data_IF_842576519592
#
_entry.id   IF_842576519592
#
_cell.length_a   1.000
_cell.length_b   1.000
_cell.length_c   1.000
_cell.angle_alpha   90.00
_cell.angle_beta   90.00
_cell.angle_gamma   90.00
#
_symmetry.space_group_name_H-M   'P 1'
#
loop_
_entity.id
_entity.type
_entity.pdbx_description
1 polymer ?
#
# COMPACT_ATOMS: atom_id res chain seq x y z
N UNK A 1 11.16 -9.86 28.70
CA UNK A 1 11.46 -8.29 28.53
C UNK A 1 10.27 -7.56 28.84
N UNK A 2 9.77 -6.91 29.42
CA UNK A 2 8.49 -6.24 29.86
C UNK A 2 8.14 -4.76 29.64
N UNK A 3 7.39 -4.37 29.19
CA UNK A 3 7.31 -2.57 28.88
C UNK A 3 8.27 -2.07 29.78
N UNK A 4 8.11 -2.33 31.39
CA UNK A 4 8.51 -1.58 32.19
C UNK A 4 10.03 -1.46 32.06
N UNK A 5 10.82 -2.69 31.32
CA UNK A 5 11.89 -2.56 31.29
C UNK A 5 12.33 -1.82 29.87
N UNK A 6 11.63 -1.28 29.23
CA UNK A 6 11.65 -0.62 28.16
C UNK A 6 11.96 1.16 28.48
N UNK A 7 11.85 1.31 29.71
CA UNK A 7 12.27 2.71 29.99
C UNK A 7 11.30 3.46 29.33
N UNK A 8 9.90 3.47 28.89
CA UNK A 8 9.05 4.27 28.29
C UNK A 8 8.64 5.44 29.34
N UNK A 9 7.82 6.51 29.05
CA UNK A 9 7.47 7.46 29.98
C UNK A 9 6.78 7.29 30.86
N UNK A 10 6.23 7.24 32.08
CA UNK A 10 5.19 6.71 33.27
C UNK A 10 3.77 6.68 32.85
N UNK A 11 3.51 8.12 32.08
CA UNK A 11 2.44 8.31 31.41
C UNK A 11 1.45 7.54 30.55
N UNK A 12 2.99 7.02 29.59
CA UNK A 12 2.68 6.11 28.51
C UNK A 12 2.70 4.52 29.19
N UNK A 13 3.22 3.94 29.87
CA UNK A 13 3.39 3.12 30.91
C UNK A 13 1.99 2.37 31.60
N UNK A 14 1.42 3.74 32.15
CA UNK A 14 0.28 3.38 32.52
C UNK A 14 -0.89 3.33 31.37
N UNK A 15 -1.17 4.41 30.23
CA UNK A 15 -2.28 3.44 29.21
C UNK A 15 -1.90 2.43 29.13
N UNK A 16 -0.29 1.85 28.97
CA UNK A 16 -0.50 0.49 28.31
C UNK A 16 -1.33 -0.71 29.39
N UNK A 17 -0.64 -0.28 30.80
CA UNK A 17 -1.40 -0.62 31.98
C UNK A 17 -3.15 -1.25 31.60
N UNK A 18 -3.59 -0.10 31.29
CA UNK A 18 -4.87 0.33 30.76
C UNK A 18 -5.29 -0.68 29.65
N UNK A 19 -4.82 -1.05 28.79
CA UNK A 19 -4.94 -1.39 27.71
C UNK A 19 -4.95 -3.23 27.53
N UNK A 20 -4.71 -3.43 28.83
CA UNK A 20 -4.08 -4.98 29.23
C UNK A 20 -2.66 -5.18 28.16
N UNK A 21 -1.66 -4.49 27.76
CA UNK A 21 -0.90 -4.71 27.07
C UNK A 21 0.70 -5.23 27.92
N UNK A 22 0.59 -6.40 28.30
CA UNK A 22 1.66 -6.88 29.27
C UNK A 22 3.32 -7.51 28.85
N UNK A 23 2.70 -7.52 27.59
CA UNK A 23 4.04 -8.40 27.06
C UNK A 23 4.73 -7.65 25.69
N UNK A 24 5.79 -7.01 25.55
CA UNK A 24 6.33 -6.45 24.18
C UNK A 24 6.56 -7.32 23.34
N UNK A 25 5.94 -7.34 22.00
CA UNK A 25 6.18 -8.32 20.62
C UNK A 25 7.60 -8.44 20.27
N UNK A 26 8.18 -9.64 19.58
CA UNK A 26 9.39 -8.97 19.63
C UNK A 26 9.77 -7.78 18.36
N UNK A 27 8.86 -7.45 17.97
CA UNK A 27 9.37 -6.33 17.12
C UNK A 27 9.58 -4.95 17.45
N UNK A 28 8.68 -5.63 18.69
CA UNK A 28 8.83 -3.87 20.06
C UNK A 28 9.83 -4.02 20.61
N UNK A 29 10.47 -5.20 21.20
CA UNK A 29 11.15 -5.12 22.06
C UNK A 29 12.49 -4.55 21.53
N UNK A 30 12.59 -5.03 20.27
CA UNK A 30 14.12 -4.87 19.13
C UNK A 30 14.01 -3.13 18.72
N UNK A 31 12.58 -2.92 18.06
CA UNK A 31 12.45 -1.41 17.49
C UNK A 31 12.55 -0.08 18.33
N UNK A 32 11.73 -0.52 19.85
CA UNK A 32 11.65 0.66 21.31
C UNK A 32 12.53 0.70 21.42
N UNK A 33 13.80 0.60 22.10
CA UNK A 33 14.82 0.77 22.53
C UNK A 33 15.99 1.68 21.03
N UNK A 34 15.82 1.21 19.79
CA UNK A 34 16.89 1.71 19.07
C UNK A 34 16.32 2.74 18.50
N UNK A 35 13.98 3.43 18.62
CA UNK A 35 13.71 4.43 18.36
C UNK A 35 14.07 5.43 19.29
N UNK A 36 13.96 5.02 20.40
CA UNK A 36 14.45 6.32 21.60
C UNK A 36 15.90 6.76 21.77
N UNK A 37 17.05 5.81 21.35
CA UNK A 37 18.00 6.17 20.90
C UNK A 37 18.51 7.31 19.84
N UNK A 38 17.33 7.28 19.30
CA UNK A 38 17.49 8.92 17.73
C UNK A 38 18.18 7.87 16.83
N UNK A 39 18.36 6.88 16.35
CA UNK A 39 18.62 6.17 15.57
C UNK A 39 17.95 5.92 14.32
N UNK A 40 18.22 6.18 13.29
CA UNK A 40 16.98 5.83 11.98
C UNK A 40 17.11 3.77 12.03
N UNK A 41 16.27 3.82 11.26
CA UNK A 41 15.63 2.18 11.43
C UNK A 41 14.55 1.80 10.31
N UNK A 42 15.11 1.09 9.50
CA UNK A 42 14.53 -0.36 9.00
C UNK A 42 13.86 -1.74 9.16
N UNK A 43 12.47 -1.92 10.04
CA UNK A 43 12.24 -2.27 10.61
C UNK A 43 11.38 -3.56 9.45
N UNK A 44 11.79 -4.70 9.48
CA UNK A 44 10.77 -5.51 8.36
C UNK A 44 10.12 -6.63 9.33
N UNK A 45 8.85 -6.48 9.56
CA UNK A 45 8.12 -7.52 9.81
C UNK A 45 6.92 -7.37 9.43
N UNK A 46 5.53 -8.48 9.74
CA UNK A 46 4.51 -9.09 9.23
C UNK A 46 3.04 -8.47 9.77
N UNK A 47 2.43 -8.09 8.84
CA UNK A 47 0.65 -7.57 9.50
C UNK A 47 0.90 -8.03 10.85
N UNK A 48 -0.16 -7.67 12.02
CA UNK A 48 -0.31 -7.89 12.89
C UNK A 48 0.95 -8.04 13.73
N UNK A 49 1.72 -7.36 13.81
CA UNK A 49 3.16 -7.90 14.94
C UNK A 49 3.46 -6.77 15.82
N UNK A 50 2.41 -5.88 16.02
CA UNK A 50 2.44 -4.65 16.81
C UNK A 50 3.06 -3.85 16.30
N UNK A 51 3.76 -3.59 15.17
CA UNK A 51 4.53 -2.36 14.36
C UNK A 51 3.95 -1.44 14.42
N UNK A 52 2.50 -0.79 14.60
CA UNK A 52 2.38 0.75 14.65
C UNK A 52 2.57 1.29 16.60
N UNK A 53 2.27 0.21 17.54
CA UNK A 53 2.81 0.06 18.79
C UNK A 53 4.73 0.64 18.95
N UNK A 54 5.30 -0.09 18.38
CA UNK A 54 6.52 -0.49 18.05
C UNK A 54 7.22 0.82 17.65
N UNK A 55 6.64 1.68 17.02
CA UNK A 55 6.99 2.88 16.52
C UNK A 55 6.20 3.95 17.21
N UNK A 56 4.93 3.66 17.32
CA UNK A 56 4.49 5.22 18.46
C UNK A 56 4.71 5.13 19.73
N UNK A 57 5.00 4.30 20.70
CA UNK A 57 5.44 4.17 21.90
C UNK A 57 6.27 4.96 22.20
N UNK A 58 7.80 4.90 21.51
CA UNK A 58 8.90 5.56 21.83
C UNK A 58 8.63 6.98 21.12
N UNK A 59 8.03 7.21 20.00
CA UNK A 59 8.08 8.34 19.07
C UNK A 59 7.06 9.38 20.26
N UNK A 60 5.99 8.74 20.95
CA UNK A 60 5.19 9.57 22.14
C UNK A 60 6.04 9.69 23.68
N UNK A 61 6.97 8.51 23.91
CA UNK A 61 8.14 9.12 24.42
C UNK A 61 9.17 10.09 24.56
N UNK A 62 9.75 10.14 23.38
CA UNK A 62 10.85 11.09 22.89
C UNK A 62 9.61 12.82 22.57
N UNK A 63 8.58 12.34 22.30
CA UNK A 63 7.99 14.02 22.26
C UNK A 63 7.63 14.64 24.09
N UNK A 64 7.48 13.83 24.74
CA UNK A 64 7.95 14.35 26.08
C UNK A 64 8.92 15.08 26.16
N UNK A 65 10.03 14.89 25.70
CA UNK A 65 11.48 15.44 25.73
C UNK A 65 11.99 16.54 24.56
N UNK A 66 10.71 17.20 24.03
CA UNK A 66 10.89 17.80 22.63
C UNK A 66 10.51 19.41 23.66
N UNK A 67 10.83 20.48 23.22
CA UNK A 67 10.05 21.75 23.51
C UNK A 67 9.05 21.74 23.02
N UNK A 68 7.97 22.13 23.61
CA UNK A 68 6.52 22.61 23.28
C UNK A 68 6.80 23.96 21.89
N UNK A 69 6.20 23.82 21.02
CA UNK A 69 5.87 24.80 20.04
C UNK A 69 4.33 24.34 19.44
N UNK A 70 3.56 24.87 18.57
CA UNK A 70 2.70 25.42 17.81
C UNK A 70 2.89 24.08 16.52
N UNK A 71 4.25 23.61 16.65
CA UNK A 71 3.77 22.98 15.05
C UNK A 71 4.22 21.40 15.70
N UNK A 72 3.72 20.18 14.43
CA UNK A 72 4.32 19.31 14.63
C UNK A 72 5.34 18.90 14.80
N UNK A 73 6.24 18.00 15.77
CA UNK A 73 7.30 17.43 16.01
C UNK A 73 7.36 16.06 15.17
N UNK A 74 5.91 15.21 14.87
CA UNK A 74 6.14 13.97 14.62
C UNK A 74 5.20 13.56 13.27
N UNK A 75 5.64 13.67 12.20
CA UNK A 75 5.04 13.25 10.84
C UNK A 75 5.01 11.74 10.60
N UNK A 76 3.68 11.34 10.48
CA UNK A 76 3.68 10.06 9.91
C UNK A 76 2.64 9.80 9.01
N UNK A 77 3.78 9.10 7.32
CA UNK A 77 3.35 8.43 6.39
C UNK A 77 2.72 7.43 6.41
N UNK A 78 1.62 7.39 5.59
CA UNK A 78 0.93 5.74 5.51
C UNK A 78 0.01 5.97 4.29
N UNK A 79 -0.37 4.54 3.51
CA UNK A 79 -0.26 4.25 2.34
C UNK A 79 -2.00 4.74 2.13
N UNK A 80 -2.95 4.53 3.21
CA UNK A 80 -4.06 4.57 3.22
C UNK A 80 -4.98 5.16 4.14
N UNK A 81 -6.13 5.59 4.01
CA UNK A 81 -6.90 6.67 5.34
C UNK A 81 -7.41 5.87 6.32
N UNK A 82 -7.35 4.30 6.42
CA UNK A 82 -8.07 3.46 6.90
C UNK A 82 -7.32 3.39 7.73
N UNK A 83 -6.10 2.97 7.33
CA UNK A 83 -4.26 2.69 7.83
C UNK A 83 -4.23 4.30 9.42
N UNK A 84 -4.38 5.42 8.39
CA UNK A 84 -3.85 6.22 9.85
C UNK A 84 -5.19 6.71 10.34
N UNK A 85 -6.28 6.33 10.33
CA UNK A 85 -7.02 6.37 11.26
C UNK A 85 -7.50 5.05 12.69
N UNK A 86 -6.69 3.91 12.10
CA UNK A 86 -5.77 3.32 13.04
C UNK A 86 -5.16 3.34 13.97
N UNK A 87 -3.70 4.24 13.48
CA UNK A 87 -2.34 4.57 13.71
C UNK A 87 -2.98 6.08 14.42
N UNK A 88 -3.89 6.97 14.31
CA UNK A 88 -4.60 8.09 15.25
C UNK A 88 -5.23 7.55 16.45
N UNK A 89 -6.05 6.60 16.26
CA UNK A 89 -6.88 5.43 17.38
C UNK A 89 -5.06 5.57 18.23
N UNK A 90 -4.59 4.49 17.90
CA UNK A 90 -3.20 3.97 18.43
C UNK A 90 -2.82 4.94 19.46
N UNK A 91 -2.12 6.28 18.62
CA UNK A 91 -1.86 6.99 19.41
C UNK A 91 -2.25 8.19 20.18
N UNK A 92 -3.72 8.25 20.38
CA UNK A 92 -4.39 8.72 20.94
C UNK A 92 -4.86 7.82 22.60
N UNK A 93 -4.76 6.49 22.23
CA UNK A 93 -4.88 5.34 23.42
C UNK A 93 -3.64 5.28 24.26
N UNK A 94 -2.18 5.17 23.46
CA UNK A 94 -1.32 4.93 24.30
C UNK A 94 -0.51 6.07 24.66
N UNK A 95 -1.21 7.62 24.02
CA UNK A 95 -0.86 9.17 24.96
C UNK A 95 -2.03 9.26 25.29
N UNK A 96 -2.82 8.69 25.93
CA UNK A 96 -4.29 9.69 26.68
C UNK A 96 -3.61 10.32 27.85
N UNK A 97 -2.65 9.95 28.26
CA UNK A 97 -2.37 10.59 30.01
C UNK A 97 -0.94 11.59 29.30
N UNK A 98 -0.95 11.48 28.19
CA UNK A 98 -0.02 12.88 27.49
C UNK A 98 -0.26 14.30 26.84
N UNK A 99 -1.92 14.43 26.63
CA UNK A 99 -2.48 15.34 26.07
C UNK A 99 -2.01 16.08 24.95
N UNK A 100 -1.53 14.29 24.05
CA UNK A 100 -0.83 14.64 22.26
C UNK A 100 -2.01 15.15 21.77
N UNK A 101 -1.89 16.24 20.53
CA UNK A 101 -2.48 16.79 19.54
C UNK A 101 -2.47 16.27 18.12
N UNK A 102 -3.11 15.49 17.88
CA UNK A 102 -3.17 14.98 16.62
C UNK A 102 -3.46 15.64 15.77
N UNK A 103 -3.19 15.77 14.06
CA UNK A 103 -4.32 15.97 13.42
C UNK A 103 -4.10 14.82 11.94
N UNK A 104 -5.18 14.48 11.30
CA UNK A 104 -5.24 13.75 10.11
C UNK A 104 -5.20 14.45 9.12
N UNK A 105 -4.33 14.10 8.23
CA UNK A 105 -4.16 14.78 6.43
C UNK A 105 -4.32 13.76 5.55
N UNK A 106 -6.14 13.64 5.25
CA UNK A 106 -6.18 12.63 4.75
C UNK A 106 -7.45 12.78 3.43
N UNK A 107 -7.15 12.37 1.93
CA UNK A 107 -7.37 12.72 1.14
C UNK A 107 -9.20 12.45 1.34
N UNK A 108 -9.87 13.01 0.40
CA UNK A 108 -11.49 12.39 0.64
C UNK A 108 -11.79 13.25 1.86
N UNK A 109 -11.09 14.01 3.06
CA UNK A 109 -12.02 14.76 4.05
C UNK A 109 -12.38 16.08 3.53
N UNK A 110 -12.91 17.33 3.82
CA UNK A 110 -13.57 18.50 3.35
C UNK A 110 -12.08 19.21 4.03
N UNK A 111 -11.54 19.70 3.11
CA UNK A 111 -10.43 20.89 3.35
C UNK A 111 -10.66 22.07 4.42
N UNK A 112 -11.51 22.69 4.32
CA UNK A 112 -11.57 23.05 5.96
C UNK A 112 -11.75 23.03 7.05
N UNK A 113 -11.89 21.47 6.87
CA UNK A 113 -11.88 21.30 8.53
C UNK A 113 -10.56 20.50 8.69
N UNK A 114 -9.64 20.31 7.94
CA UNK A 114 -8.42 19.97 7.74
C UNK A 114 -7.64 21.43 8.50
N UNK A 115 -8.15 22.61 7.12
CA UNK A 115 -7.42 23.83 7.65
C UNK A 115 -7.68 24.36 9.06
N UNK A 116 -8.93 24.07 9.51
CA UNK A 116 -9.25 24.70 11.21
C UNK A 116 -8.19 23.65 11.83
N UNK A 117 -8.18 22.38 11.42
CA UNK A 117 -6.89 21.57 12.70
C UNK A 117 -5.72 22.33 12.31
N UNK A 118 -5.14 22.32 11.58
CA UNK A 118 -3.95 23.24 11.17
C UNK A 118 -3.58 24.55 11.45
N UNK A 119 -4.62 25.26 12.13
CA UNK A 119 -4.58 26.56 12.70
C UNK A 119 -4.81 26.59 13.90
N UNK A 120 -4.77 24.93 14.31
CA UNK A 120 -4.51 24.72 16.18
C UNK A 120 -3.16 24.24 16.03
N UNK A 121 -2.24 24.55 17.74
CA UNK A 121 -1.45 23.84 18.05
C UNK A 121 -1.41 21.77 17.54
N UNK A 122 -0.43 21.43 17.03
CA UNK A 122 -0.53 20.18 16.91
C UNK A 122 1.18 19.44 17.03
N UNK A 123 0.88 18.48 17.51
CA UNK A 123 2.33 17.71 17.73
C UNK A 123 2.62 17.04 16.95
N UNK A 124 1.61 15.83 16.67
CA UNK A 124 1.67 14.88 15.57
C UNK A 124 0.87 15.26 14.12
N UNK A 125 1.33 14.72 13.19
CA UNK A 125 0.78 14.92 11.71
C UNK A 125 0.45 13.24 11.45
N UNK A 126 -0.83 12.76 10.66
CA UNK A 126 -0.52 11.31 10.53
C UNK A 126 -1.40 11.80 8.97
N UNK A 127 -0.54 11.36 7.59
CA UNK A 127 -1.06 11.62 6.60
C UNK A 127 -1.37 10.64 5.43
N UNK A 128 -1.73 11.00 3.83
CA UNK A 128 -1.64 10.06 3.05
C UNK A 128 -0.53 11.02 2.07
N UNK A 129 0.37 10.75 1.22
CA UNK A 129 1.21 11.26 0.54
C UNK A 129 0.25 12.34 -0.27
N UNK A 130 -0.42 12.39 -1.11
CA UNK A 130 -1.13 12.79 -2.42
C UNK A 130 -1.44 14.23 -1.52
N UNK A 131 -2.37 14.09 -0.12
CA UNK A 131 -2.94 15.29 0.40
C UNK A 131 -2.25 16.00 0.97
N UNK A 132 -1.12 15.47 1.79
CA UNK A 132 0.06 16.21 2.32
C UNK A 132 0.52 17.02 1.66
N UNK A 133 0.87 16.45 -0.03
CA UNK A 133 1.55 17.48 -0.48
C UNK A 133 0.56 18.53 -1.32
N UNK A 134 -0.66 18.43 -1.05
CA UNK A 134 -1.58 19.49 -1.71
C UNK A 134 -1.28 20.64 -0.55
N UNK A 135 -1.28 19.96 0.75
CA UNK A 135 -1.21 21.10 1.81
C UNK A 135 -0.11 21.96 1.64
N UNK A 136 1.04 20.87 1.94
CA UNK A 136 2.62 21.82 1.07
C UNK A 136 2.54 22.71 0.38
N UNK A 137 1.80 22.50 -0.74
CA UNK A 137 1.99 23.27 -2.00
C UNK A 137 1.35 24.87 -2.11
N UNK A 138 -0.03 24.60 -0.79
CA UNK A 138 -0.74 25.64 -0.67
C UNK A 138 -0.09 26.30 0.47
N UNK A 139 1.16 26.01 0.90
CA UNK A 139 1.34 26.78 2.38
C UNK A 139 0.32 26.87 3.48
N UNK A 140 -0.23 25.47 3.17
CA UNK A 140 -1.40 26.06 4.76
C UNK A 140 -0.94 24.75 5.66
N UNK A 141 0.14 24.20 5.76
CA UNK A 141 1.23 23.49 6.98
C UNK A 141 2.90 23.51 7.29
N UNK A 142 2.94 23.69 7.99
CA UNK A 142 4.53 24.06 8.54
C UNK A 142 5.13 22.55 9.34
N UNK A 143 6.47 22.29 8.45
CA UNK A 143 6.78 21.20 8.91
C UNK A 143 8.27 21.13 9.45
N UNK A 144 8.18 22.42 9.33
CA UNK A 144 9.93 22.90 10.12
C UNK A 144 10.08 22.54 10.71
N UNK A 145 9.64 21.94 12.06
CA UNK A 145 9.86 21.88 13.21
C UNK A 145 9.52 20.04 13.75
N UNK A 146 9.64 19.02 12.28
CA UNK A 146 9.33 17.63 12.19
C UNK A 146 10.79 16.89 12.74
N UNK A 147 11.09 16.26 14.01
CA UNK A 147 12.07 15.99 14.35
C UNK A 147 12.19 13.98 14.05
N UNK A 148 10.91 13.48 13.87
CA UNK A 148 10.50 12.03 13.48
C UNK A 148 10.06 11.85 12.58
N UNK A 149 10.32 11.10 11.47
CA UNK A 149 9.60 10.92 10.32
C UNK A 149 9.30 9.17 10.05
N UNK A 150 7.99 8.96 9.86
CA UNK A 150 7.86 7.38 10.05
C UNK A 150 7.01 7.19 8.55
N UNK A 151 7.23 6.24 7.89
CA UNK A 151 7.26 5.44 6.83
C UNK A 151 6.35 4.09 7.10
N UNK A 152 5.57 4.40 7.35
CA UNK A 152 4.18 3.06 7.66
C UNK A 152 3.99 2.51 6.63
N UNK A 153 3.77 0.89 6.16
CA UNK A 153 3.41 0.19 5.00
C UNK A 153 4.53 1.01 4.08
N UNK A 154 5.53 1.27 3.88
CA UNK A 154 6.72 1.64 2.65
C UNK A 154 6.69 1.11 1.23
N UNK A 155 6.69 -0.44 1.66
CA UNK A 155 6.34 -1.35 0.19
C UNK A 155 4.87 -1.06 -0.24
N UNK A 156 4.21 -0.98 0.46
CA UNK A 156 2.64 -0.38 0.03
C UNK A 156 2.48 0.46 -0.47
N UNK A 157 2.84 1.94 0.06
CA UNK A 157 3.02 3.03 -0.74
C UNK A 157 3.96 3.09 -1.81
N UNK A 158 4.96 2.08 -2.47
CA UNK A 158 5.53 2.08 -3.69
C UNK A 158 5.02 1.46 -4.52
N UNK A 159 3.92 0.54 -4.29
CA UNK A 159 3.16 -0.65 -5.15
C UNK A 159 1.82 0.73 -5.40
N UNK A 160 1.71 1.14 -4.62
CA UNK A 160 0.28 2.62 -5.12
C UNK A 160 1.10 3.61 -5.72
N UNK A 161 2.50 3.65 -6.33
CA UNK A 161 3.02 4.53 -7.25
C UNK A 161 3.69 5.42 -6.56
N UNK A 162 3.56 5.66 -4.79
CA UNK A 162 4.37 7.19 -4.10
C UNK A 162 5.04 7.24 -4.00
N UNK A 163 6.18 6.65 -5.00
CA UNK A 163 7.64 6.62 -4.62
C UNK A 163 8.05 8.17 -4.82
N UNK A 164 7.54 9.07 -5.73
CA UNK A 164 8.12 10.21 -5.78
C UNK A 164 7.68 10.88 -4.77
N UNK A 165 6.36 11.00 -4.09
CA UNK A 165 5.68 11.57 -3.15
C UNK A 165 6.39 11.31 -2.18
N UNK A 166 6.73 10.29 -1.27
CA UNK A 166 7.50 10.00 -0.55
C UNK A 166 8.87 10.68 -0.57
N UNK A 167 9.71 10.95 -1.70
CA UNK A 167 10.75 11.16 -1.55
C UNK A 167 10.75 13.16 -1.88
N UNK A 168 9.60 13.52 -2.55
CA UNK A 168 9.30 14.68 -2.66
C UNK A 168 8.69 15.32 -1.17
N UNK A 169 7.89 14.56 -0.12
CA UNK A 169 7.56 15.26 1.33
C UNK A 169 8.62 14.93 1.71
N UNK A 170 9.98 13.63 1.76
CA UNK A 170 11.45 13.68 2.81
C UNK A 170 11.61 15.03 2.40
N UNK A 171 12.12 15.27 1.36
CA UNK A 171 12.91 16.45 1.33
C UNK A 171 12.03 18.02 0.92
N UNK A 172 10.97 17.98 1.75
CA UNK A 172 10.24 19.27 2.05
C UNK A 172 10.62 19.25 4.39
N UNK A 173 11.40 18.26 4.54
CA UNK A 173 11.23 18.07 6.08
C UNK A 173 12.80 18.78 6.54
N UNK A 174 13.14 19.29 7.63
CA UNK A 174 14.41 19.19 8.24
C UNK A 174 16.02 18.25 7.47
N UNK A 175 16.88 18.73 7.49
CA UNK A 175 17.84 17.91 7.20
C UNK A 175 17.69 16.95 8.51
N UNK A 176 18.20 17.27 10.14
CA UNK A 176 18.49 17.35 10.89
C UNK A 176 17.04 16.41 11.60
N UNK A 177 16.79 15.17 11.32
CA UNK A 177 15.53 14.10 11.91
C UNK A 177 15.73 12.88 12.23
N UNK A 178 15.29 12.08 12.73
CA UNK A 178 15.37 10.66 12.68
C UNK A 178 14.21 10.06 11.65
N UNK A 179 14.73 9.03 11.11
CA UNK A 179 13.63 8.68 10.14
C UNK A 179 13.81 6.96 10.59
N UNK A 180 11.90 6.59 10.37
CA UNK A 180 11.99 4.73 10.99
C UNK A 180 10.71 4.54 9.68
N UNK A 181 11.46 3.42 8.59
CA UNK A 181 10.89 2.70 7.98
C UNK A 181 10.19 1.66 8.68
N UNK A 182 8.42 1.41 8.43
CA UNK A 182 8.44 0.05 8.54
C UNK A 182 7.47 -0.60 7.50
N UNK A 183 8.09 -2.10 7.27
CA UNK A 183 7.58 -2.58 6.14
C UNK A 183 7.67 -3.67 6.42
N UNK A 184 6.48 -4.44 5.47
CA UNK A 184 6.11 -6.04 5.27
C UNK A 184 7.41 -6.41 4.70
N UNK A 185 7.63 -5.86 3.39
CA UNK A 185 8.63 -6.97 2.60
C UNK A 185 9.36 -5.79 2.04
N UNK A 186 10.71 -6.21 1.66
CA UNK A 186 12.05 -5.78 0.99
C UNK A 186 11.89 -6.16 -0.40
N UNK A 187 11.91 -4.97 -1.68
CA UNK A 187 12.12 -4.90 -2.39
C UNK A 187 13.52 -4.28 -3.26
N UNK A 188 13.16 -4.40 -4.55
CA UNK A 188 14.81 -3.47 -4.87
C UNK A 188 14.47 -2.21 -5.06
N UNK A 189 13.17 -1.69 -5.07
CA UNK A 189 12.76 -0.20 -5.25
C UNK A 189 12.39 0.44 -3.47
N UNK A 190 11.94 -0.53 -2.54
CA UNK A 190 12.01 -0.14 -1.14
C UNK A 190 13.24 -0.22 -0.83
N UNK A 191 14.57 -1.28 -1.48
CA UNK A 191 15.98 -0.91 -1.27
C UNK A 191 16.83 0.53 -1.13
N UNK A 192 16.07 1.03 -2.57
CA UNK A 192 16.48 2.06 -3.00
C UNK A 192 16.27 3.20 -2.51
N UNK A 193 14.75 3.44 -2.39
CA UNK A 193 14.06 4.11 -1.04
C UNK A 193 15.31 4.56 0.45
N UNK A 194 15.83 3.44 0.84
CA UNK A 194 15.91 3.83 2.16
C UNK A 194 17.14 4.13 1.93
N UNK A 195 17.82 3.58 0.95
CA UNK A 195 19.33 3.79 1.18
C UNK A 195 19.48 5.42 0.49
N UNK A 196 18.24 6.03 0.24
CA UNK A 196 18.12 7.81 -0.06
C UNK A 196 18.15 8.55 0.89
N UNK A 197 16.62 7.53 1.72
CA UNK A 197 16.04 8.37 3.00
C UNK A 197 17.13 8.12 3.68
N UNK A 198 17.26 7.39 4.73
CA UNK A 198 17.66 6.43 6.07
C UNK A 198 19.53 6.88 5.76
N UNK A 199 19.61 7.61 6.95
CA UNK A 199 21.06 7.43 7.57
C UNK A 199 21.64 6.04 8.29
N UNK A 200 22.63 5.39 8.15
CA UNK A 200 23.07 4.52 9.14
C UNK A 200 22.20 3.60 9.63
N UNK A 201 21.11 3.09 9.40
CA UNK A 201 20.09 2.76 9.85
C UNK A 201 20.04 2.00 10.63
N UNK A 202 19.50 1.51 11.91
CA UNK A 202 19.38 -0.14 11.73
C UNK A 202 18.62 -0.99 11.37
N UNK A 203 18.67 -1.80 11.24
CA UNK A 203 17.87 -3.15 10.59
C UNK A 203 17.23 -4.20 11.08
N UNK A 204 16.65 -4.12 11.32
CA UNK A 204 15.32 -5.45 12.40
C UNK A 204 14.83 -5.88 11.28
N UNK A 205 14.77 -7.05 11.16
CA UNK A 205 14.04 -8.43 10.24
C UNK A 205 13.38 -9.36 11.23
N UNK A 206 12.70 -9.01 11.74
CA UNK A 206 11.37 -10.09 12.50
C UNK A 206 10.72 -10.79 11.80
N UNK A 207 11.38 -12.04 11.09
CA UNK A 207 10.57 -13.19 11.06
C UNK A 207 9.57 -13.90 11.75
N UNK A 208 8.25 -12.86 11.46
CA UNK A 208 7.41 -13.85 11.97
C UNK A 208 7.38 -15.13 11.83
N UNK A 209 6.69 -15.73 13.17
CA UNK A 209 6.49 -16.80 13.24
C UNK A 209 5.42 -17.06 11.98
N UNK A 210 5.20 -17.81 10.54
CA UNK A 210 4.87 -17.87 9.54
C UNK A 210 3.50 -17.56 9.99
N UNK A 211 2.44 -16.48 9.20
CA UNK A 211 1.36 -16.51 9.04
C UNK A 211 0.66 -18.16 8.96
N UNK A 212 0.61 -18.60 9.74
CA UNK A 212 0.35 -20.09 9.78
C UNK A 212 -0.92 -20.67 9.21
N UNK A 213 -0.66 -20.21 7.79
CA UNK A 213 -1.68 -21.12 6.57
C UNK A 213 -2.13 -22.14 6.99
N UNK A 214 -1.82 -22.92 8.23
CA UNK A 214 -2.22 -23.99 9.13
C UNK A 214 -3.76 -24.03 8.76
N UNK A 215 -4.04 -23.01 9.25
CA UNK A 215 -6.04 -22.95 9.47
C UNK A 215 -6.49 -22.42 8.61
N UNK A 216 -6.00 -22.64 7.49
CA UNK A 216 -6.52 -22.07 6.02
C UNK A 216 -6.47 -23.13 4.84
N UNK A 217 -7.69 -23.70 4.39
CA UNK A 217 -7.81 -24.66 3.47
C UNK A 217 -7.58 -23.82 2.10
N UNK A 218 -6.53 -24.28 1.27
CA UNK A 218 -6.35 -23.54 0.00
C UNK A 218 -6.63 -24.40 -0.90
N UNK A 219 -7.67 -24.45 -1.67
CA UNK A 219 -7.90 -24.69 -3.03
C UNK A 219 -7.70 -23.75 -4.28
N UNK A 220 -7.59 -24.53 -5.25
CA UNK A 220 -7.28 -24.19 -6.55
C UNK A 220 -8.74 -24.87 -7.32
N UNK A 221 -8.93 -24.21 -8.20
CA UNK A 221 -9.76 -24.62 -9.23
C UNK A 221 -9.79 -23.76 -10.73
N UNK A 222 -9.33 -24.89 -11.90
CA UNK A 222 -9.23 -24.76 -13.02
C UNK A 222 -10.64 -24.03 -13.69
N UNK A 223 -10.61 -22.46 -13.87
CA UNK A 223 -11.25 -22.10 -14.57
C UNK A 223 -11.16 -21.56 -16.82
N UNK A 224 -11.66 -22.02 -17.06
CA UNK A 224 -11.66 -22.22 -18.65
C UNK A 224 -12.00 -20.65 -19.04
N UNK A 225 -12.95 -20.07 -18.69
CA UNK A 225 -13.67 -18.30 -19.04
C UNK A 225 -14.05 -18.11 -17.81
N UNK A 226 -14.73 -17.00 -18.27
CA UNK A 226 -15.22 -15.73 -17.00
C UNK A 226 -16.20 -16.24 -16.73
N UNK A 227 -17.58 -16.97 -17.69
CA UNK A 227 -18.92 -17.64 -17.19
C UNK A 227 -18.51 -18.81 -16.52
N UNK A 228 -17.44 -19.31 -16.72
CA UNK A 228 -17.04 -20.75 -15.94
C UNK A 228 -16.60 -20.35 -14.83
N UNK A 229 -16.15 -19.42 -14.26
CA UNK A 229 -15.74 -18.79 -13.01
C UNK A 229 -17.17 -17.99 -12.70
N UNK A 230 -17.59 -17.88 -13.56
CA UNK A 230 -19.04 -17.14 -12.21
C UNK A 230 -19.64 -18.46 -12.11
N UNK A 231 -19.81 -19.63 -12.49
CA UNK A 231 -20.77 -20.52 -12.51
C UNK A 231 -20.28 -21.39 -11.28
N UNK A 232 -18.64 -21.90 -11.00
CA UNK A 232 -17.86 -22.21 -10.54
C UNK A 232 -18.33 -21.46 -8.96
N UNK A 233 -17.87 -19.81 -9.28
CA UNK A 233 -18.40 -19.47 -7.74
C UNK A 233 -19.76 -19.27 -6.98
N UNK A 234 -21.11 -19.31 -8.25
CA UNK A 234 -22.42 -19.95 -7.61
C UNK A 234 -22.54 -21.06 -6.64
N UNK A 235 -21.13 -22.19 -7.34
CA UNK A 235 -21.48 -23.38 -7.05
C UNK A 235 -21.17 -23.82 -5.13
N UNK A 236 -20.01 -22.93 -5.32
CA UNK A 236 -19.17 -22.77 -4.28
C UNK A 236 -20.28 -21.95 -2.72
N UNK A 237 -20.51 -20.79 -3.70
CA UNK A 237 -21.77 -20.07 -2.88
C UNK A 237 -22.61 -20.77 -2.38
N UNK A 238 -23.68 -21.78 -2.86
CA UNK A 238 -24.48 -22.52 -2.44
C UNK A 238 -23.73 -23.57 -1.25
N UNK A 239 -22.83 -24.41 -0.93
CA UNK A 239 -22.00 -24.28 0.51
C UNK A 239 -22.68 -23.65 1.73
N UNK A 240 -23.39 -24.57 2.86
CA UNK A 240 -23.72 -24.03 3.73
C UNK A 240 -22.84 -22.92 4.79
N UNK A 241 -21.80 -23.52 4.38
CA UNK A 241 -20.09 -23.05 5.32
C UNK A 241 -19.77 -21.77 4.59
N UNK A 242 -19.97 -21.25 3.43
CA UNK A 242 -20.08 -20.13 3.18
C UNK A 242 -21.18 -18.88 3.45
N UNK A 243 -20.42 -18.63 4.99
CA UNK A 243 -21.58 -17.70 5.10
C UNK A 243 -21.21 -16.33 5.27
N UNK A 244 -20.09 -15.97 5.08
CA UNK A 244 -19.34 -14.25 4.91
C UNK A 244 -18.30 -14.79 3.89
N UNK A 245 -18.14 -14.21 2.91
CA UNK A 245 -17.18 -14.05 1.49
C UNK A 245 -16.69 -13.25 0.89
N UNK A 246 -15.56 -13.03 0.78
CA UNK A 246 -15.11 -11.64 0.16
C UNK A 246 -14.17 -12.20 -1.38
N UNK A 247 -14.65 -12.10 -2.14
CA UNK A 247 -14.23 -12.20 -3.91
C UNK A 247 -13.43 -11.35 -4.30
N UNK A 248 -11.76 -11.14 -4.43
CA UNK A 248 -11.48 -10.31 -4.97
C UNK A 248 -11.22 -10.64 -6.85
N UNK A 249 -11.13 -9.21 -7.29
CA UNK A 249 -11.23 -9.44 -9.04
C UNK A 249 -9.80 -8.14 -9.15
N UNK A 250 -10.00 -8.77 -10.62
CA UNK A 250 -8.44 -7.77 -10.90
C UNK A 250 -8.84 -5.89 -10.91
N UNK A 251 -9.86 -5.81 -11.26
CA UNK A 251 -10.89 -4.95 -12.09
C UNK A 251 -11.76 -4.25 -11.09
N UNK A 252 -11.89 -3.14 -11.17
CA UNK A 252 -13.33 -2.36 -9.95
C UNK A 252 -14.70 -2.47 -11.43
N UNK A 253 -14.75 -3.13 -12.69
CA UNK A 253 -15.58 -3.32 -13.61
C UNK A 253 -15.92 -4.59 -13.39
N UNK A 254 -14.78 -5.47 -13.22
CA UNK A 254 -15.49 -6.69 -12.94
C UNK A 254 -15.80 -6.65 -11.81
N UNK A 255 -15.67 -6.18 -10.52
CA UNK A 255 -16.07 -6.25 -9.00
C UNK A 255 -17.95 -5.67 -9.15
N UNK A 256 -17.78 -4.35 -10.11
CA UNK A 256 -19.07 -4.12 -10.23
C UNK A 256 -20.13 -4.93 -10.98
N UNK A 257 -19.85 -5.64 -12.39
CA UNK A 257 -20.62 -5.96 -13.04
C UNK A 257 -20.77 -7.52 -12.26
N UNK A 258 -20.20 -8.55 -11.48
CA UNK A 258 -20.46 -9.34 -10.50
C UNK A 258 -21.05 -9.44 -9.55
N UNK A 259 -20.82 -8.10 -8.97
CA UNK A 259 -22.01 -7.79 -7.62
C UNK A 259 -23.63 -7.53 -8.32
N UNK A 260 -23.85 -7.48 -9.70
CA UNK A 260 -25.29 -7.03 -9.93
C UNK A 260 -25.84 -8.53 -10.91
N UNK A 261 -24.86 -9.47 -11.10
CA UNK A 261 -25.36 -10.30 -11.60
C UNK A 261 -25.36 -11.36 -10.56
N UNK A 262 -24.92 -11.21 -9.25
CA UNK A 262 -25.06 -11.82 -7.82
C UNK A 262 -26.33 -11.47 -7.35
N UNK A 263 -26.62 -9.75 -7.49
CA UNK A 263 -27.99 -9.99 -7.09
C UNK A 263 -28.87 -10.05 -7.18
N UNK A 264 -29.14 -9.85 -9.06
CA UNK A 264 -29.94 -10.77 -10.00
C UNK A 264 -30.17 -12.27 -9.40
N UNK A 265 -29.09 -13.02 -9.14
CA UNK A 265 -29.14 -14.39 -8.34
C UNK A 265 -29.55 -14.51 -7.35
N UNK A 266 -30.27 -13.54 -6.89
CA UNK A 266 -30.42 -13.48 -5.23
C UNK A 266 -29.56 -13.34 -3.55
N UNK A 267 -28.16 -13.10 -4.16
CA UNK A 267 -27.71 -12.99 -3.49
C UNK A 267 -27.18 -11.55 -2.71
N UNK A 268 -26.88 -11.23 -1.69
CA UNK A 268 -26.85 -10.47 -0.31
C UNK A 268 -25.44 -10.15 -0.78
N UNK A 269 -25.67 -9.07 -2.31
CA UNK A 269 -23.52 -8.71 -1.89
C UNK A 269 -23.62 -7.18 -2.38
N UNK A 270 -22.04 -6.78 -2.50
CA UNK A 270 -21.89 -5.71 -2.83
C UNK A 270 -20.28 -5.69 -3.01
N UNK A 271 -20.43 -3.99 -3.81
CA UNK A 271 -18.97 -3.82 -4.47
C UNK A 271 -18.41 -3.39 -3.52
N UNK A 272 -16.85 -3.41 -3.93
CA UNK A 272 -16.06 -2.57 -2.95
C UNK A 272 -14.72 -1.91 -3.96
N UNK A 273 -14.51 -0.92 -4.20
CA UNK A 273 -13.44 -0.65 -4.87
C UNK A 273 -12.56 0.77 -4.70
N UNK A 274 -11.80 1.44 -5.78
CA UNK A 274 -11.16 2.98 -5.07
C UNK A 274 -12.08 4.02 -5.35
N UNK A 275 -12.71 4.06 -6.84
CA UNK A 275 -13.63 4.72 -7.11
C UNK A 275 -14.99 4.96 -6.37
N UNK A 276 -15.33 4.07 -5.67
CA UNK A 276 -16.31 4.35 -5.11
C UNK A 276 -16.13 5.83 -4.41
N UNK A 277 -17.08 6.18 -4.39
CA UNK A 277 -17.37 7.52 -3.12
C UNK A 277 -17.64 7.13 -1.70
N UNK A 278 -16.66 7.49 -1.01
CA UNK A 278 -16.64 7.02 0.51
C UNK A 278 -18.10 6.38 1.47
N UNK A 279 -19.01 7.60 1.06
CA UNK A 279 -20.27 7.52 1.70
C UNK A 279 -20.91 6.08 1.22
N UNK A 280 -20.50 5.74 0.30
CA UNK A 280 -21.04 4.65 -0.61
C UNK A 280 -20.12 2.97 0.26
N UNK A 281 -18.97 3.73 0.19
CA UNK A 281 -18.27 2.62 0.97
C UNK A 281 -18.52 1.86 1.94
N UNK A 282 -18.42 3.40 3.17
CA UNK A 282 -19.04 3.04 4.65
C UNK A 282 -20.65 2.41 4.31
N UNK A 283 -21.63 2.88 3.68
CA UNK A 283 -22.81 1.96 3.62
C UNK A 283 -22.36 0.65 2.98
N UNK A 284 -21.88 0.69 2.10
CA UNK A 284 -21.35 -1.36 1.76
C UNK A 284 -20.56 -1.79 2.93
N UNK A 285 -19.54 -1.70 3.49
CA UNK A 285 -18.94 -2.01 4.71
C UNK A 285 -20.31 -2.09 6.45
N UNK A 286 -20.97 -1.11 6.27
CA UNK A 286 -21.70 -1.03 7.42
C UNK A 286 -22.86 -2.22 7.29
N UNK A 287 -23.25 -2.30 6.08
CA UNK A 287 -24.09 -3.66 5.34
C UNK A 287 -23.53 -4.91 5.97
N UNK A 288 -22.15 -4.82 5.48
CA UNK A 288 -21.69 -5.97 5.56
C UNK A 288 -21.14 -6.46 6.90
N UNK A 289 -21.08 -5.93 7.88
CA UNK A 289 -20.91 -5.77 9.32
C UNK A 289 -22.05 -5.74 10.04
N UNK A 290 -23.50 -5.58 9.36
CA UNK A 290 -24.74 -5.69 10.15
C UNK A 290 -25.43 -7.29 9.61
N UNK A 291 -24.49 -8.05 8.86
CA UNK A 291 -25.39 -9.21 7.55
C UNK A 291 -25.96 -8.77 6.78
N UNK A 292 -26.45 -7.85 6.55
CA UNK A 292 -27.43 -7.38 5.64
C UNK A 292 -26.56 -7.78 4.39
N UNK A 293 -25.62 -7.60 4.12
CA UNK A 293 -25.17 -8.74 2.59
C UNK A 293 -24.21 -9.53 3.37
N UNK A 294 -23.76 -11.11 2.66
CA UNK A 294 -22.61 -11.82 3.08
C UNK A 294 -21.85 -11.89 2.24
N UNK A 295 -21.99 -11.43 0.79
CA UNK A 295 -21.15 -11.44 -0.27
C UNK A 295 -19.99 -9.92 -0.33
N UNK A 296 -19.11 -9.78 -0.36
CA UNK A 296 -17.98 -8.55 -0.95
C UNK A 296 -17.45 -8.76 -1.72
N UNK A 297 -17.57 -8.66 -3.26
CA UNK A 297 -16.99 -8.24 -4.23
C UNK A 297 -16.05 -7.30 -4.46
N UNK A 298 -14.37 -7.40 -4.38
CA UNK A 298 -13.70 -6.22 -4.34
C UNK A 298 -12.68 -6.64 -4.82
N UNK A 299 -11.42 -4.92 -5.32
CA UNK A 299 -10.47 -4.69 -5.25
C UNK A 299 -9.37 -4.77 -4.35
N UNK A 300 -7.81 -5.04 -4.44
CA UNK A 300 -7.09 -5.75 -3.88
C UNK A 300 -6.90 -3.95 -3.19
N UNK A 301 -6.90 -2.89 -4.12
CA UNK A 301 -6.18 -1.43 -3.39
C UNK A 301 -7.30 -0.89 -2.24
N UNK A 302 -8.85 -1.50 -2.67
CA UNK A 302 -10.22 -0.87 -1.28
C UNK A 302 -10.27 -2.21 -0.65
N UNK A 303 -9.60 -3.37 -0.55
CA UNK A 303 -9.95 -4.14 0.11
C UNK A 303 -8.70 -4.52 1.71
N UNK A 304 -7.76 -3.69 1.35
CA UNK A 304 -6.46 -3.78 2.27
C UNK A 304 -6.72 -2.92 2.95
N UNK A 305 -6.56 -3.68 4.31
CA UNK A 305 -7.33 -3.09 5.53
C UNK A 305 -8.45 -3.08 6.28
N UNK A 306 -9.52 -3.76 5.38
CA UNK A 306 -10.62 -4.14 5.82
C UNK A 306 -10.59 -5.08 6.87
N UNK A 307 -11.16 -4.84 8.32
CA UNK A 307 -11.41 -5.64 8.89
C UNK A 307 -13.07 -5.81 9.29
N UNK A 308 -12.90 -6.85 8.71
CA UNK A 308 -14.01 -7.92 8.62
C UNK A 308 -14.11 -9.07 9.70
N UNK A 309 -15.32 -9.34 10.11
CA UNK A 309 -15.17 -10.60 12.07
C UNK A 309 -15.69 -11.01 10.68
N UNK A 310 -15.20 -12.85 11.21
CA UNK A 310 -15.75 -14.01 10.40
C UNK A 310 -16.04 -14.35 8.89
N UNK A 311 -14.91 -13.62 7.84
CA UNK A 311 -15.17 -14.38 7.27
C UNK A 311 -14.69 -15.85 6.86
N UNK A 312 -15.48 -16.36 6.46
CA UNK A 312 -15.38 -17.98 6.24
C UNK A 312 -14.86 -18.78 4.97
N UNK A 313 -14.85 -17.57 4.05
CA UNK A 313 -14.16 -18.07 2.46
C UNK A 313 -13.99 -16.85 1.78
N UNK A 314 -12.71 -16.67 1.35
CA UNK A 314 -12.00 -15.70 0.66
C UNK A 314 -12.01 -16.74 -1.28
N UNK A 315 -12.09 -15.79 -1.94
CA UNK A 315 -12.45 -16.49 -3.15
C UNK A 315 -11.71 -15.32 -4.28
N UNK A 316 -10.54 -16.03 -4.63
CA UNK A 316 -9.33 -15.39 -5.85
C UNK A 316 -10.40 -15.30 -7.05
N UNK A 317 -11.11 -14.88 -7.38
CA UNK A 317 -12.14 -15.28 -8.58
C UNK A 317 -10.68 -14.43 -9.76
N UNK A 318 -9.64 -13.93 -9.43
CA UNK A 318 -8.70 -13.40 -10.59
C UNK A 318 -7.41 -13.18 -9.70
N UNK A 319 -6.48 -14.63 -10.01
CA UNK A 319 -5.35 -14.41 -9.42
C UNK A 319 -4.57 -13.29 -8.73
N UNK A 320 -4.00 -13.11 -7.78
CA UNK A 320 -3.12 -12.05 -7.79
C UNK A 320 -2.14 -11.86 -8.65
N UNK A 321 -1.49 -10.44 -8.48
CA UNK A 321 -0.33 -10.89 -9.33
C UNK A 321 1.05 -11.14 -9.23
N UNK A 322 1.53 -10.63 -7.39
CA UNK A 322 2.04 -10.80 -6.82
C UNK A 322 1.52 -12.23 -5.58
N UNK A 323 3.02 -13.02 -4.86
CA UNK A 323 2.48 -13.89 -3.97
C UNK A 323 2.09 -13.42 -2.46
N UNK A 324 2.55 -12.09 -2.49
CA UNK A 324 2.31 -11.13 -1.09
C UNK A 324 1.21 -11.10 -1.06
N UNK A 325 0.62 -10.47 -2.32
CA UNK A 325 -0.79 -10.31 -2.49
C UNK A 325 -1.97 -11.27 -2.29
N UNK A 326 -1.54 -12.35 -2.58
CA UNK A 326 -2.20 -13.70 -2.27
C UNK A 326 -2.66 -14.24 -1.05
N UNK A 327 -0.74 -14.05 -0.06
CA UNK A 327 -1.40 -14.45 1.29
C UNK A 327 -1.76 -13.05 1.85
N UNK A 328 -2.18 -11.83 1.78
CA UNK A 328 -3.15 -10.22 2.40
C UNK A 328 -4.09 -10.59 2.03
N UNK A 329 -4.62 -11.49 0.77
CA UNK A 329 -6.42 -11.82 0.48
C UNK A 329 -6.90 -12.89 1.58
N UNK A 330 -5.68 -14.24 1.03
CA UNK A 330 -6.66 -15.11 2.04
C UNK A 330 -6.31 -15.26 3.34
N UNK A 331 -5.45 -14.18 3.95
CA UNK A 331 -5.50 -13.99 5.66
C UNK A 331 -7.07 -13.01 5.99
N UNK A 332 -7.89 -12.37 5.02
CA UNK A 332 -8.86 -12.15 5.24
C UNK A 332 -9.71 -13.07 5.82
N UNK A 333 -9.65 -14.16 5.95
CA UNK A 333 -9.97 -15.32 6.72
C UNK A 333 -9.45 -16.43 7.73
N UNK A 334 -9.78 -17.08 8.07
CA UNK A 334 -9.21 -18.16 9.41
C UNK A 334 -8.15 -17.54 10.38
N UNK A 335 -8.60 -16.03 10.87
CA UNK A 335 -7.75 -15.12 12.12
C UNK A 335 -8.68 -15.69 13.32
N UNK A 336 -7.79 -15.66 14.61
CA UNK A 336 -8.38 -15.91 15.43
C UNK A 336 -8.40 -17.36 15.98
N UNK A 337 -7.51 -18.36 14.93
CA UNK A 337 -7.24 -19.70 15.68
C UNK A 337 -8.64 -20.10 14.83
N UNK A 338 -9.75 -19.54 14.21
CA UNK A 338 -10.56 -20.14 13.34
C UNK A 338 -10.27 -20.78 11.91
N UNK A 339 -10.53 -22.23 11.46
CA UNK A 339 -10.74 -22.23 10.27
C UNK A 339 -10.84 -21.58 9.36
N UNK A 340 -10.38 -21.46 7.82
CA UNK A 340 -11.00 -20.77 6.87
C UNK A 340 -10.58 -21.09 5.68
N UNK A 341 -11.08 -20.95 4.32
CA UNK A 341 -11.16 -21.85 3.47
C UNK A 341 -11.25 -20.54 2.52
N UNK A 342 -10.07 -20.95 1.43
CA UNK A 342 -9.47 -20.15 0.68
C UNK A 342 -9.44 -20.70 -0.81
N UNK A 343 -10.29 -20.04 -1.90
CA UNK A 343 -10.57 -20.80 -2.77
C UNK A 343 -9.65 -19.70 -4.50
N UNK A 344 -8.94 -20.44 -5.46
CA UNK A 344 -8.64 -19.65 -6.12
C UNK A 344 -9.18 -19.82 -7.36
N UNK A 345 -9.34 -19.59 -8.59
CA UNK A 345 -9.67 -19.84 -9.71
C UNK A 345 -8.55 -19.16 -10.76
N UNK A 346 -8.27 -20.35 -11.57
CA UNK A 346 -6.35 -20.58 -12.52
C UNK A 346 -6.91 -20.51 -13.64
N UNK A 347 -6.31 -19.82 -14.52
CA UNK A 347 -6.70 -19.62 -16.33
C UNK A 347 -5.48 -20.59 -16.18
N UNK A 348 -5.08 -21.64 -17.45
CA UNK A 348 -3.83 -21.98 -18.10
C UNK A 348 -2.91 -21.14 -18.34
N UNK A 349 -2.98 -19.73 -18.09
CA UNK A 349 -1.79 -18.62 -18.99
C UNK A 349 -1.59 -17.97 -17.13
N UNK A 350 -2.56 -18.14 -15.77
CA UNK A 350 -1.98 -18.09 -14.44
C UNK A 350 -1.07 -19.05 -14.15
N UNK A 351 -0.81 -20.17 -14.48
CA UNK A 351 0.05 -21.51 -13.68
C UNK A 351 1.34 -20.83 -13.09
N UNK A 352 2.06 -19.61 -14.05
CA UNK A 352 3.06 -19.77 -13.74
C UNK A 352 3.27 -18.24 -12.57
N UNK A 353 2.23 -17.67 -12.30
CA UNK A 353 1.72 -17.19 -11.00
C UNK A 353 1.58 -18.22 -9.85
N UNK A 354 0.78 -18.92 -10.17
CA UNK A 354 0.22 -20.03 -9.38
C UNK A 354 1.79 -20.79 -9.13
N UNK A 355 2.59 -21.02 -9.36
CA UNK A 355 3.87 -21.73 -9.15
C UNK A 355 4.63 -20.91 -8.56
N UNK A 356 4.55 -19.64 -8.13
CA UNK A 356 5.68 -18.52 -7.60
C UNK A 356 4.80 -18.55 -6.18
N UNK A 357 3.46 -18.48 -6.37
CA UNK A 357 2.74 -18.53 -5.03
C UNK A 357 3.12 -19.52 -4.45
N UNK A 358 3.12 -20.91 -4.73
CA UNK A 358 3.15 -21.84 -4.08
C UNK A 358 4.48 -22.02 -3.43
N UNK A 359 5.79 -21.63 -4.27
CA UNK A 359 6.93 -21.06 -4.17
C UNK A 359 7.28 -20.83 -2.89
N UNK A 360 6.43 -19.43 -2.65
CA UNK A 360 6.49 -18.36 -1.71
C UNK A 360 6.06 -19.18 -0.52
N UNK A 361 4.90 -19.53 -0.72
CA UNK A 361 4.09 -19.97 0.59
C UNK A 361 4.28 -21.08 0.87
N UNK A 362 5.68 -22.23 0.16
CA UNK A 362 6.07 -23.71 0.41
C UNK A 362 5.02 -24.54 0.68
N UNK A 363 3.92 -24.19 0.34
CA UNK A 363 2.83 -25.26 0.26
C UNK A 363 2.28 -25.03 -1.54
N UNK A 364 2.03 -26.98 -1.49
CA UNK A 364 1.90 -27.17 -2.64
C UNK A 364 -0.30 -27.00 -2.32
N UNK A 365 -0.92 -26.56 -3.24
CA UNK A 365 -2.10 -25.74 -3.21
C UNK A 365 -3.04 -27.51 -3.82
N UNK A 366 -4.24 -27.90 -3.52
CA UNK A 366 -5.10 -28.40 -3.46
C UNK A 366 -5.62 -28.40 -4.43
N UNK A 367 -5.49 -28.85 -5.81
CA UNK A 367 -6.14 -28.48 -7.35
C UNK A 367 -7.54 -29.58 -7.40
N UNK A 368 -8.51 -28.91 -7.62
CA UNK A 368 -9.81 -29.43 -7.67
C UNK A 368 -10.60 -29.35 -9.32
N UNK A 369 -10.92 -30.00 -9.44
CA UNK A 369 -11.63 -29.98 -10.81
C UNK A 369 -11.21 -30.26 -12.19
N UNK A 370 -9.70 -31.16 -11.64
CA UNK A 370 -8.96 -31.50 -12.69
C UNK A 370 -9.71 -32.97 -13.25
N UNK A 371 -11.29 -32.89 -13.99
CA UNK A 371 -10.69 -33.82 -15.52
C UNK A 371 -10.20 -33.81 -16.36
N UNK A 372 -9.68 -34.81 -16.55
CA UNK A 372 -8.86 -35.76 -17.91
C UNK A 372 -9.36 -34.58 -18.73
N UNK A 373 -10.65 -34.76 -19.29
CA UNK A 373 -11.41 -33.87 -20.43
C UNK A 373 -10.95 -32.51 -20.39
N UNK A 374 -10.65 -32.06 -19.60
CA UNK A 374 -10.16 -30.28 -19.70
C UNK A 374 -8.93 -30.10 -20.22
N UNK A 375 -8.37 -31.15 -20.11
CA UNK A 375 -6.33 -30.84 -20.69
C UNK A 375 -6.51 -31.33 -22.31
N UNK A 376 -7.48 -31.84 -22.45
CA UNK A 376 -7.90 -32.25 -23.98
C UNK A 376 -8.32 -31.27 -25.12
N UNK A 377 -9.09 -30.10 -24.77
CA UNK A 377 -9.67 -29.43 -25.36
C UNK A 377 -8.73 -28.07 -25.30
N UNK A 378 -7.43 -27.80 -24.92
CA UNK A 378 -6.64 -27.17 -25.55
C UNK A 378 -5.29 -27.17 -25.87
N UNK A 379 -4.90 -28.06 -27.04
CA UNK A 379 -4.06 -28.24 -27.64
C UNK A 379 -4.15 -27.51 -28.41
N UNK A 380 -2.82 -26.32 -28.76
CA UNK A 380 -2.82 -25.33 -30.06
C UNK A 380 -2.21 -26.17 -30.99
N UNK A 381 -2.86 -26.34 -32.16
CA UNK A 381 -2.79 -26.99 -33.11
C UNK A 381 -1.12 -26.13 -33.51
N UNK A 382 -0.03 -27.27 -33.50
CA UNK A 382 0.95 -26.55 -34.19
C UNK A 382 0.63 -26.50 -35.49
N UNK A 383 0.57 -25.33 -36.36
CA UNK A 383 0.73 -25.18 -37.53
C UNK A 383 1.51 -25.01 -38.01
N UNK A 384 2.28 -26.56 -38.57
CA UNK A 384 3.79 -26.43 -39.45
C UNK A 384 3.40 -25.09 -40.23
N UNK A 385 4.91 -24.41 -39.92
CA UNK A 385 5.04 -23.26 -40.76
C UNK A 385 6.13 -24.10 -41.68
N UNK A 386 5.95 -24.14 -43.15
CA UNK A 386 6.78 -24.60 -44.11
C UNK A 386 7.61 -23.97 -44.28
N UNK A 387 8.84 -24.72 -44.11
CA UNK A 387 10.43 -24.94 -44.30
C UNK A 387 10.62 -24.83 -46.18
N UNK A 388 10.19 -23.49 -46.22
CA UNK A 388 10.45 -23.47 -47.50
C UNK A 388 10.52 -21.99 -48.05
N UNK A 389 11.56 -20.65 -47.02
CA UNK A 389 12.11 -19.96 -47.83
C UNK A 389 12.96 -19.40 -46.64
N UNK A 390 13.95 -20.26 -46.79
CA UNK A 390 15.63 -20.30 -46.08
C UNK A 390 16.78 -20.35 -47.08
N UNK A 391 16.66 -21.06 -48.55
CA UNK A 391 17.41 -21.50 -49.43
C UNK A 391 17.37 -20.67 -50.80
N UNK A 392 17.57 -19.15 -50.91
CA UNK A 392 17.55 -18.50 -52.06
C UNK A 392 18.48 -17.50 -51.82
N UNK A 393 19.14 -17.32 -50.65
CA UNK A 393 19.78 -16.07 -50.79
C UNK A 393 21.20 -16.08 -49.95
N UNK A 394 22.13 -17.04 -50.31
CA UNK A 394 23.26 -17.38 -49.96
C UNK A 394 24.38 -17.81 -50.54
N UNK A 395 24.18 -17.15 -52.81
CA UNK A 395 25.01 -17.72 -53.08
C UNK A 395 24.79 -16.54 -54.41
N UNK A 396 25.00 -15.37 -54.13
CA UNK A 396 25.79 -14.68 -55.37
C UNK A 396 25.39 -13.53 -54.24
N UNK A 397 27.05 -12.67 -54.18
CA UNK A 397 27.69 -12.19 -54.05
C UNK A 397 28.79 -11.47 -54.02
N UNK A 398 30.16 -12.80 -54.28
CA UNK A 398 31.35 -12.55 -54.09
C UNK A 398 31.58 -12.27 -55.45
N UNK A 399 32.17 -11.22 -55.77
CA UNK A 399 32.99 -10.84 -56.79
C UNK A 399 32.48 -9.08 -57.58
N UNK A 400 33.24 -8.21 -56.73
CA UNK A 400 34.12 -7.42 -57.25
C UNK A 400 34.37 -6.10 -56.24
N UNK A 401 35.90 -6.13 -55.82
CA UNK A 401 36.22 -5.21 -55.30
C UNK A 401 36.22 -3.58 -56.13
N UNK A 402 36.07 -2.34 -55.98
CA UNK A 402 36.80 -1.21 -55.73
C UNK A 402 37.37 -0.69 -54.71
N UNK A 403 38.23 -0.48 -54.39
CA UNK A 403 38.71 0.64 -53.93
C UNK A 403 38.35 2.34 -53.69
N UNK A 404 38.02 2.64 -52.76
CA UNK A 404 38.51 4.13 -52.13
C UNK A 404 38.47 4.58 -50.73
N UNK A 405 39.22 4.94 -50.03
CA UNK A 405 40.01 6.01 -49.78
C UNK A 405 39.61 6.73 -48.98
N UNK A 406 40.12 7.47 -47.73
CA UNK A 406 40.03 8.05 -47.07
C UNK A 406 39.48 9.83 -47.34
N UNK A 407 38.95 10.22 -46.69
CA UNK A 407 39.25 12.05 -46.61
C UNK A 407 38.03 12.74 -45.61
N UNK A 408 38.75 13.72 -44.72
CA UNK A 408 38.53 14.28 -43.58
C UNK A 408 37.45 15.26 -44.01
N UNK A 409 36.74 15.45 -42.53
CA UNK A 409 36.08 16.78 -42.02
C UNK A 409 34.76 17.10 -42.09
N UNK A 410 34.17 17.79 -40.32
CA UNK A 410 33.32 18.70 -40.28
C UNK A 410 32.26 18.34 -39.57
N UNK A 411 31.89 18.38 -38.30
CA UNK A 411 30.34 18.48 -37.68
C UNK A 411 30.51 19.49 -38.28
N UNK A 412 28.74 19.11 -38.11
CA UNK A 412 27.80 20.71 -38.11
C UNK A 412 28.24 21.14 -36.68
N UNK A 413 28.12 22.39 -36.49
CA UNK A 413 27.73 23.57 -35.11
C UNK A 413 26.61 24.29 -35.85
N UNK A 414 25.76 24.68 -35.38
CA UNK A 414 25.00 25.45 -35.46
C UNK A 414 24.78 26.55 -34.35
N UNK A 415 24.79 27.92 -34.99
CA UNK A 415 24.94 28.96 -33.69
C UNK A 415 24.06 29.41 -33.91
N UNK A 416 24.00 30.57 -32.20
CA UNK A 416 23.08 31.54 -32.28
C UNK A 416 23.02 32.95 -33.37
N UNK A 417 22.23 33.50 -33.83
CA UNK A 417 22.56 34.79 -34.22
C UNK A 417 20.78 35.70 -33.67
N UNK A 418 21.62 37.32 -33.23
CA UNK A 418 20.73 37.66 -32.52
C UNK A 418 20.55 39.14 -34.04
N UNK A 419 19.35 39.46 -33.49
CA UNK A 419 19.61 41.41 -33.78
C UNK A 419 18.07 41.79 -34.03
N UNK A 420 16.99 42.87 -33.85
CA UNK A 420 17.77 43.82 -33.40
C UNK A 420 16.12 45.21 -32.54
N UNK A 421 16.80 46.13 -32.21
CA UNK A 421 15.89 47.10 -31.50
C UNK A 421 14.68 47.38 -31.00
N UNK A 422 13.96 47.51 -30.22
CA UNK A 422 14.46 49.44 -29.88
C UNK A 422 13.76 49.99 -28.66
N UNK A 423 13.96 50.94 -27.38
CA UNK A 423 13.45 51.82 -27.05
C UNK A 423 12.57 52.18 -26.37
N UNK A 424 12.97 52.54 -24.41
CA UNK A 424 12.94 53.60 -23.54
C UNK A 424 11.01 53.75 -23.87
N UNK A 425 10.63 53.58 -22.71
CA UNK A 425 9.91 55.06 -21.52
C UNK A 425 9.13 54.23 -20.32
N UNK A 426 9.60 54.43 -19.61
CA UNK A 426 9.46 55.55 -18.47
C UNK A 426 8.29 56.03 -18.38
N UNK A 427 7.19 56.09 -17.40
CA UNK A 427 6.47 57.15 -16.07
C UNK A 427 6.32 56.32 -15.10
N UNK A 428 6.41 57.35 -13.83
CA UNK A 428 6.19 56.88 -12.52
C UNK A 428 4.61 57.25 -12.33
N UNK A 429 3.81 57.31 -11.20
CA UNK A 429 2.85 57.63 -10.44
C UNK A 429 1.25 56.32 -10.24
N UNK A 430 0.66 56.36 -9.45
CA UNK A 430 0.30 57.42 -8.45
C UNK A 430 0.21 56.40 -7.05
N UNK A 431 0.61 57.05 -5.89
CA UNK A 431 -0.12 56.35 -4.76
C UNK A 431 -1.81 56.91 -4.12
N UNK A 432 -2.37 56.07 -3.72
CA UNK A 432 -4.08 56.15 -3.13
C UNK A 432 -4.16 54.67 -2.53
N UNK A 433 -4.17 54.31 -1.16
CA UNK A 433 -4.90 55.34 0.27
C UNK A 433 -6.52 55.49 -0.26
N UNK A 434 -7.05 54.55 0.32
CA UNK A 434 -8.21 54.42 1.16
C UNK A 434 -8.75 52.90 1.69
N UNK A 435 -8.95 52.91 3.23
CA UNK A 435 -9.55 53.59 4.24
C UNK A 435 -10.21 52.50 5.22
N UNK A 436 -10.30 53.04 6.35
CA UNK A 436 -10.45 52.53 7.44
C UNK A 436 -12.06 52.49 7.64
N UNK A 437 -12.88 51.92 8.48
CA UNK A 437 -14.00 51.96 9.14
C UNK A 437 -14.70 50.40 8.31
N UNK A 438 -15.87 50.11 8.84
CA UNK A 438 -16.72 49.62 10.17
C UNK A 438 -16.30 48.17 10.96
#
# INVERSE_FOLDING_TARGET
MTFEELNLATPILSALAACAHTTPTAIQTQAIPVVMQGRDLLATSQTGTGKTAAFVLPSLHRLTNFEKSPNPKILILTPTRELATQISMAVNEYGKHLRVKVVNILGGMPYPTQLRQLAKPSDIIIATPGRLIDHIERGKINLSEIKIFILDEADRMLDMGFYEDVEYIAAQLPKEKQILLFTATIDARLMKLSKKLLHNPEQIEVVGKRVTLDNIKQQVYMANSVQHKTKLLRDILSDKEATKVIVFTATKRTAETLTEELLESGYGAGALHGDMHQRKRNKTMSRLHSGKISLLIATDIASRGIDVDNVTHVINYDLPRTSEDYVHRIGRTGRIGRAGTAISFVKTNDMALLKKIEKFTQQKIEKKGFSEEDASTSSPTKKKVNKDFSKKWSSQKKKHGVRFEKSDTKEPRFSKNKKHGAARRGADHKKQSWGKRF
#
